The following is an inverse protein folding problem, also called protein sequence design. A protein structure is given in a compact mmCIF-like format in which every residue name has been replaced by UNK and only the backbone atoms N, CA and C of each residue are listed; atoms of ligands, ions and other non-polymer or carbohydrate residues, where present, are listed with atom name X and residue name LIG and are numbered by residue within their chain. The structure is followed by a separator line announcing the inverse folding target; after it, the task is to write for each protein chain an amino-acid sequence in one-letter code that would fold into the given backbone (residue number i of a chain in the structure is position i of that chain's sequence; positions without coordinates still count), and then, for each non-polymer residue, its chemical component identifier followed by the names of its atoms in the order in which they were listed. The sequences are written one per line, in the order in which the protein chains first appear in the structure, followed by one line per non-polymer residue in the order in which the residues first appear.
data_IF_834775943596
#
_entry.id   IF_834775943596
#
_cell.length_a   1.000
_cell.length_b   1.000
_cell.length_c   1.000
_cell.angle_alpha   90.00
_cell.angle_beta   90.00
_cell.angle_gamma   90.00
#
_symmetry.space_group_name_H-M   'P 1'
#
loop_
_entity.id
_entity.type
_entity.pdbx_description
1 polymer ?
#
# COMPACT_ATOMS: atom_id res chain seq x y z
N UNK A 1 -59.79 47.49 4.66
CA UNK A 1 -59.21 46.77 5.79
C UNK A 1 -58.87 45.62 5.73
N UNK A 2 -57.30 45.22 5.22
CA UNK A 2 -56.73 43.92 5.45
C UNK A 2 -54.80 44.36 6.35
N UNK A 3 -55.15 43.53 7.54
CA UNK A 3 -53.85 43.87 8.11
C UNK A 3 -53.41 42.92 7.65
N UNK A 4 -51.76 43.05 7.42
CA UNK A 4 -50.99 42.24 7.38
C UNK A 4 -50.21 41.92 8.28
N UNK A 5 -50.31 40.72 9.06
CA UNK A 5 -49.49 40.34 10.26
C UNK A 5 -48.04 40.14 9.67
N UNK A 6 -47.14 40.39 10.02
CA UNK A 6 -45.81 40.22 9.82
C UNK A 6 -45.40 39.44 10.71
N UNK A 7 -45.38 37.75 10.42
CA UNK A 7 -44.87 36.91 11.08
C UNK A 7 -43.01 36.81 10.94
N UNK A 8 -42.24 37.33 12.47
CA UNK A 8 -40.98 37.29 12.11
C UNK A 8 -40.54 35.50 12.53
N UNK A 9 -40.09 34.96 11.70
CA UNK A 9 -39.79 33.74 11.79
C UNK A 9 -38.11 33.56 12.52
N UNK A 10 -38.23 33.31 13.73
CA UNK A 10 -36.67 33.39 14.65
C UNK A 10 -35.69 32.05 13.89
N UNK A 11 -34.84 31.92 13.22
CA UNK A 11 -33.95 30.95 12.90
C UNK A 11 -33.52 30.81 14.18
N UNK A 12 -33.14 29.85 15.32
CA UNK A 12 -32.81 29.34 16.18
C UNK A 12 -31.33 28.55 15.47
N UNK A 13 -30.41 29.23 15.43
CA UNK A 13 -29.33 28.32 14.32
C UNK A 13 -28.18 27.71 15.99
N UNK A 14 -28.65 26.09 16.15
CA UNK A 14 -27.87 25.52 16.74
C UNK A 14 -26.84 25.09 16.62
N UNK A 15 -25.98 25.60 16.37
CA UNK A 15 -24.10 25.68 16.45
C UNK A 15 -23.83 24.33 16.74
N UNK A 16 -23.82 23.07 16.84
CA UNK A 16 -23.49 21.76 17.49
C UNK A 16 -21.73 22.08 16.85
N UNK A 17 -21.80 22.99 17.87
CA UNK A 17 -19.65 22.29 18.03
C UNK A 17 -19.60 20.73 18.16
N UNK A 18 -19.40 20.39 17.30
CA UNK A 18 -18.44 18.65 17.00
C UNK A 18 -17.15 19.19 17.40
N UNK A 19 -16.98 18.97 18.62
CA UNK A 19 -15.14 18.43 18.99
C UNK A 19 -14.54 17.78 17.69
N UNK A 20 -14.22 18.42 16.51
CA UNK A 20 -12.83 17.99 16.02
C UNK A 20 -11.46 17.39 16.91
N UNK A 21 -12.03 16.14 17.57
CA UNK A 21 -10.63 15.59 18.28
C UNK A 21 -9.71 15.41 16.67
N UNK A 22 -9.20 16.51 16.15
CA UNK A 22 -7.81 16.24 15.39
C UNK A 22 -6.62 15.24 16.53
N UNK A 23 -5.92 14.29 16.22
CA UNK A 23 -5.05 13.87 16.79
C UNK A 23 -4.41 14.53 16.38
N UNK A 24 -3.68 15.72 17.03
CA UNK A 24 -2.30 16.20 17.08
C UNK A 24 -1.26 15.15 17.35
N UNK A 25 -0.62 15.00 16.49
CA UNK A 25 0.94 13.92 17.55
C UNK A 25 1.32 14.53 19.07
N UNK A 26 0.44 13.58 20.00
CA UNK A 26 0.79 13.85 21.31
C UNK A 26 2.51 13.50 21.35
N UNK A 27 3.64 14.37 22.32
CA UNK A 27 5.03 14.23 22.51
C UNK A 27 5.65 12.77 22.12
N UNK A 28 4.32 11.77 22.73
CA UNK A 28 4.55 10.45 22.35
C UNK A 28 4.73 9.41 21.55
N UNK A 29 3.74 9.77 20.55
CA UNK A 29 3.59 9.83 19.08
C UNK A 29 5.05 10.22 18.25
N UNK A 30 5.04 11.46 18.57
CA UNK A 30 6.03 12.13 17.96
C UNK A 30 7.71 11.40 18.29
N UNK A 31 8.02 11.14 19.82
CA UNK A 31 9.10 10.16 19.71
C UNK A 31 9.32 8.96 19.47
N UNK A 32 7.58 8.37 18.99
CA UNK A 32 8.07 6.75 18.48
C UNK A 32 8.45 6.96 17.13
N UNK A 33 8.01 8.17 16.08
CA UNK A 33 8.05 8.07 14.62
C UNK A 33 9.75 8.47 14.48
N UNK A 34 9.81 9.18 15.38
CA UNK A 34 11.57 9.71 15.26
C UNK A 34 12.49 8.44 15.67
N UNK A 35 12.14 7.54 16.54
CA UNK A 35 12.93 6.49 17.06
C UNK A 35 12.84 5.07 15.72
N UNK A 36 11.88 5.30 15.15
CA UNK A 36 11.72 4.87 13.78
C UNK A 36 13.29 4.49 13.10
N UNK A 37 13.54 3.37 12.87
CA UNK A 37 15.03 2.75 12.24
C UNK A 37 14.66 1.75 10.90
N UNK A 38 13.95 2.45 9.82
CA UNK A 38 14.23 1.87 8.42
C UNK A 38 15.71 1.08 7.94
N UNK A 39 15.30 -0.22 7.53
CA UNK A 39 16.62 -0.74 7.18
C UNK A 39 16.85 -1.54 5.69
N UNK A 40 17.71 -1.03 4.67
CA UNK A 40 17.13 -2.01 3.36
C UNK A 40 17.01 -3.58 3.60
N UNK A 41 16.07 -3.88 2.87
CA UNK A 41 15.28 -5.35 3.39
C UNK A 41 16.47 -6.20 2.34
N UNK A 42 16.82 -7.57 3.14
CA UNK A 42 18.26 -8.62 2.25
C UNK A 42 18.41 -7.83 1.60
N UNK A 43 19.95 -6.74 2.10
CA UNK A 43 20.34 -6.06 0.91
C UNK A 43 21.11 -7.14 -0.10
N UNK A 44 21.34 -6.87 -1.44
CA UNK A 44 21.90 -7.77 -2.40
C UNK A 44 21.11 -8.65 -2.83
N UNK A 45 20.24 -9.47 -2.03
CA UNK A 45 18.99 -10.22 -2.07
C UNK A 45 17.61 -9.44 -2.86
N UNK A 46 17.25 -9.30 -1.75
CA UNK A 46 16.20 -8.29 -2.63
C UNK A 46 15.59 -6.76 -2.98
N UNK A 47 16.60 -6.15 -2.06
CA UNK A 47 17.14 -4.68 -2.42
C UNK A 47 18.76 -4.63 -3.09
N UNK A 48 18.51 -4.63 -4.44
CA UNK A 48 19.54 -4.77 -5.40
C UNK A 48 20.02 -3.23 -5.99
N UNK A 49 20.46 -3.27 -7.35
CA UNK A 49 20.57 -1.93 -7.93
C UNK A 49 19.87 -2.07 -8.76
N UNK A 50 18.95 -2.94 -9.09
CA UNK A 50 18.05 -2.93 -9.98
C UNK A 50 16.52 -2.29 -9.45
N UNK A 51 15.41 -2.30 -10.13
CA UNK A 51 14.32 -1.73 -9.41
C UNK A 51 13.04 -2.89 -9.34
N UNK A 52 13.77 -2.64 -7.77
CA UNK A 52 12.73 -3.56 -6.40
C UNK A 52 11.79 -2.94 -6.33
N UNK A 53 10.49 -3.35 -5.82
CA UNK A 53 9.50 -2.37 -5.22
C UNK A 53 8.28 -3.76 -4.98
N UNK A 54 7.36 -3.18 -4.22
CA UNK A 54 6.07 -3.73 -4.25
C UNK A 54 6.41 -5.32 -3.76
N UNK A 55 5.82 -5.26 -2.64
CA UNK A 55 6.48 -6.71 -1.98
C UNK A 55 5.21 -7.66 -1.49
N UNK A 56 5.36 -8.64 -0.73
CA UNK A 56 4.59 -9.77 0.10
C UNK A 56 5.06 -10.82 0.86
N UNK A 57 4.89 -10.35 2.16
CA UNK A 57 5.58 -11.50 3.28
C UNK A 57 4.38 -12.88 3.26
N UNK A 58 5.21 -13.88 3.05
CA UNK A 58 3.84 -14.90 3.84
C UNK A 58 3.56 -14.75 4.80
N UNK A 59 2.23 -15.63 5.45
CA UNK A 59 2.31 -15.76 6.78
C UNK A 59 2.89 -15.99 7.80
N UNK A 60 3.95 -17.37 7.34
CA UNK A 60 4.72 -18.04 8.06
C UNK A 60 5.93 -17.25 8.12
N UNK A 61 6.04 -15.91 7.51
CA UNK A 61 7.25 -15.40 7.41
C UNK A 61 8.67 -15.86 6.68
N UNK A 62 8.10 -17.01 5.97
CA UNK A 62 9.45 -17.70 5.08
C UNK A 62 9.52 -17.11 3.90
N UNK A 63 8.37 -16.86 3.04
CA UNK A 63 8.53 -16.84 1.43
C UNK A 63 8.29 -14.45 1.46
N UNK A 64 9.04 -14.57 0.35
CA UNK A 64 8.88 -12.48 0.24
C UNK A 64 8.96 -12.61 -1.41
N UNK A 65 7.42 -12.34 -1.62
CA UNK A 65 7.63 -11.90 -3.16
C UNK A 65 7.46 -10.42 -3.26
N UNK A 66 7.78 -10.08 -4.26
CA UNK A 66 8.28 -8.56 -4.54
C UNK A 66 8.54 -8.84 -6.44
N UNK A 67 8.62 -7.46 -6.51
CA UNK A 67 8.33 -7.01 -8.12
C UNK A 67 10.29 -6.62 -8.52
N UNK A 68 10.14 -7.15 -9.73
CA UNK A 68 11.46 -6.61 -10.47
C UNK A 68 11.40 -6.04 -11.85
N UNK A 69 11.40 -4.98 -12.00
CA UNK A 69 11.20 -3.97 -12.90
C UNK A 69 12.28 -3.40 -13.72
N UNK A 70 11.71 -3.36 -15.09
CA UNK A 70 12.82 -2.56 -16.15
C UNK A 70 12.59 -1.24 -15.67
N UNK A 71 13.73 0.08 -16.01
CA UNK A 71 13.40 1.37 -15.63
C UNK A 71 11.84 2.06 -16.66
N UNK A 72 11.55 3.05 -15.58
CA UNK A 72 10.35 3.85 -15.67
C UNK A 72 9.14 2.48 -16.04
N UNK A 73 8.79 1.64 -15.27
CA UNK A 73 7.93 0.80 -15.36
C UNK A 73 7.63 0.27 -16.66
N UNK A 74 8.52 -0.08 -17.58
CA UNK A 74 8.65 -0.49 -18.91
C UNK A 74 8.03 -1.99 -19.21
N UNK A 75 7.99 -2.65 -18.32
CA UNK A 75 7.60 -3.99 -17.62
C UNK A 75 8.31 -4.30 -16.58
N UNK A 76 7.26 -5.23 -15.70
CA UNK A 76 7.68 -5.87 -14.15
C UNK A 76 7.28 -7.31 -14.78
N UNK A 77 7.60 -7.87 -13.25
CA UNK A 77 7.73 -9.56 -13.08
C UNK A 77 7.54 -9.24 -12.06
N UNK A 78 7.03 -10.48 -11.15
CA UNK A 78 6.94 -11.24 -9.73
C UNK A 78 7.78 -11.82 -9.59
N UNK A 79 8.68 -11.78 -8.60
CA UNK A 79 9.64 -12.69 -7.78
C UNK A 79 9.91 -12.97 -6.68
N UNK A 80 10.20 -14.16 -6.22
CA UNK A 80 10.22 -15.08 -4.96
C UNK A 80 11.49 -15.01 -4.09
N UNK A 81 11.72 -15.10 -3.14
CA UNK A 81 12.86 -15.60 -2.06
C UNK A 81 11.84 -16.28 -1.36
N UNK A 82 12.91 -17.53 -1.06
CA UNK A 82 12.62 -17.96 0.36
C UNK A 82 13.69 -17.76 1.05
N UNK A 83 13.51 -18.14 3.07
CA UNK A 83 14.26 -17.99 4.12
C UNK A 83 14.75 -19.16 4.38
N UNK A 84 15.61 -19.54 3.97
CA UNK A 84 16.62 -20.79 4.59
C UNK A 84 17.56 -20.54 5.49
N UNK A 85 17.64 -21.34 6.56
CA UNK A 85 18.80 -20.82 7.75
C UNK A 85 18.71 -19.78 8.35
N UNK A 86 17.74 -19.42 8.38
CA UNK A 86 17.96 -17.57 9.07
C UNK A 86 17.98 -16.62 8.00
N UNK A 87 18.15 -16.74 6.30
CA UNK A 87 18.52 -16.39 5.37
C UNK A 87 17.74 -16.35 4.40
N UNK A 88 17.74 -15.26 3.57
CA UNK A 88 16.79 -14.91 2.19
C UNK A 88 17.66 -15.58 1.22
N UNK A 89 17.46 -16.22 0.52
CA UNK A 89 17.95 -16.77 -0.80
C UNK A 89 17.78 -16.38 -2.01
N UNK A 90 18.54 -16.51 -2.70
CA UNK A 90 18.50 -15.98 -4.42
C UNK A 90 17.01 -16.03 -5.13
N UNK A 91 16.09 -14.81 -5.12
CA UNK A 91 15.36 -14.68 -5.70
C UNK A 91 14.71 -15.92 -6.86
N UNK A 92 13.72 -15.68 -7.35
CA UNK A 92 13.69 -16.97 -8.85
C UNK A 92 12.23 -16.54 -8.76
N UNK A 93 11.87 -16.24 -10.48
CA UNK A 93 10.56 -15.91 -11.13
C UNK A 93 9.53 -16.76 -10.89
N UNK A 94 8.49 -16.00 -10.49
CA UNK A 94 6.90 -17.07 -10.28
C UNK A 94 7.06 -17.52 -11.35
N UNK A 95 6.17 -18.76 -10.84
CA UNK A 95 5.84 -19.87 -11.95
C UNK A 95 5.10 -19.48 -13.54
N UNK A 96 4.31 -18.63 -13.03
CA UNK A 96 2.97 -17.47 -13.83
C UNK A 96 3.23 -16.25 -14.29
N UNK A 97 4.35 -15.91 -13.99
CA UNK A 97 4.85 -14.63 -14.18
C UNK A 97 6.06 -14.11 -14.88
N UNK A 98 6.23 -12.94 -15.74
CA UNK A 98 7.28 -12.25 -16.75
C UNK A 98 7.13 -12.30 -18.31
N UNK A 99 5.60 -12.77 -18.40
CA UNK A 99 5.14 -12.57 -19.57
C UNK A 99 4.29 -11.45 -19.72
N UNK A 100 3.90 -11.31 -19.02
CA UNK A 100 2.87 -10.16 -18.52
C UNK A 100 3.49 -9.04 -17.60
N UNK A 101 2.80 -7.90 -17.45
CA UNK A 101 3.12 -6.58 -16.43
C UNK A 101 2.31 -7.43 -15.46
N UNK A 102 3.19 -8.16 -14.57
CA UNK A 102 2.37 -8.26 -13.10
C UNK A 102 3.14 -7.56 -12.17
N UNK A 103 2.72 -7.50 -10.93
CA UNK A 103 2.78 -6.19 -10.30
C UNK A 103 1.90 -6.32 -8.55
N UNK A 104 2.27 -6.27 -7.65
CA UNK A 104 1.70 -5.78 -6.52
C UNK A 104 1.16 -7.31 -5.78
N UNK A 105 2.31 -7.98 -5.47
CA UNK A 105 2.01 -9.40 -4.93
C UNK A 105 1.42 -9.46 -3.72
N UNK A 106 0.21 -10.38 -3.33
CA UNK A 106 0.08 -9.96 -1.98
C UNK A 106 -0.39 -11.63 -1.40
N UNK A 107 0.02 -12.00 -0.26
CA UNK A 107 -0.14 -13.21 0.18
C UNK A 107 -1.54 -12.92 0.87
N UNK A 108 -2.36 -14.10 0.66
CA UNK A 108 -3.31 -13.91 1.84
C UNK A 108 -3.28 -14.49 3.41
N UNK A 109 -3.81 -13.77 4.56
CA UNK A 109 -3.03 -14.17 5.83
C UNK A 109 -3.95 -15.03 6.09
N UNK A 110 -5.33 -15.40 5.81
CA UNK A 110 -6.13 -16.25 6.36
C UNK A 110 -6.55 -17.61 4.78
N UNK A 111 -5.61 -17.76 3.79
CA UNK A 111 -5.62 -18.80 2.94
C UNK A 111 -4.54 -19.35 1.88
N UNK A 112 -4.54 -19.81 1.56
CA UNK A 112 -3.40 -20.24 0.44
C UNK A 112 -3.82 -19.97 -0.55
N UNK A 113 -4.14 -18.47 -0.74
CA UNK A 113 -4.36 -17.42 -2.23
C UNK A 113 -3.51 -16.72 -2.14
N UNK A 114 -2.66 -16.50 -3.35
CA UNK A 114 -2.00 -15.52 -3.86
C UNK A 114 -2.38 -14.04 -4.30
N UNK A 115 -2.65 -13.56 -4.41
CA UNK A 115 -3.25 -11.86 -5.38
C UNK A 115 -2.08 -11.61 -5.78
N UNK A 116 -2.72 -11.43 -7.15
CA UNK A 116 -1.25 -10.37 -7.81
C UNK A 116 -2.09 -9.54 -8.66
N UNK A 117 -1.68 -8.44 -9.54
CA UNK A 117 -2.39 -7.60 -10.51
C UNK A 117 -1.07 -7.57 -11.95
N UNK A 118 -2.09 -8.00 -12.72
CA UNK A 118 -1.88 -8.24 -14.16
C UNK A 118 -2.24 -7.23 -15.22
N UNK A 119 -1.69 -6.77 -16.32
CA UNK A 119 -2.44 -6.72 -17.59
C UNK A 119 -2.34 -7.99 -18.69
N UNK A 120 -2.45 -9.38 -18.14
CA UNK A 120 -2.63 -10.28 -18.98
C UNK A 120 -3.99 -10.18 -19.67
N UNK A 121 -4.00 -11.30 -20.79
CA UNK A 121 -5.49 -10.19 -21.73
C UNK A 121 -6.87 -10.84 -20.96
N UNK A 122 -7.56 -11.18 -20.83
CA UNK A 122 -8.98 -11.76 -20.68
C UNK A 122 -9.88 -11.50 -22.00
N UNK A 123 -10.19 -12.84 -22.17
CA UNK A 123 -10.62 -13.78 -23.17
C UNK A 123 -12.29 -12.43 -23.55
N UNK A 124 -12.19 -12.06 -24.88
CA UNK A 124 -13.18 -10.72 -24.92
C UNK A 124 -12.76 -9.55 -24.27
N UNK A 125 -11.68 -9.12 -24.10
CA UNK A 125 -11.61 -7.93 -22.89
C UNK A 125 -10.11 -7.59 -23.93
N UNK A 126 -9.99 -5.57 -24.40
CA UNK A 126 -8.78 -5.82 -25.37
C UNK A 126 -8.22 -4.41 -24.42
N UNK A 127 -8.90 -3.99 -22.97
CA UNK A 127 -8.31 -2.37 -21.94
C UNK A 127 -7.20 -2.86 -22.23
N UNK A 128 -6.30 -3.74 -22.09
CA UNK A 128 -4.96 -3.41 -21.38
C UNK A 128 -4.70 -2.69 -20.45
N UNK A 129 -5.27 -2.52 -19.21
CA UNK A 129 -5.48 -2.72 -18.19
C UNK A 129 -5.48 -3.31 -16.77
N UNK A 130 -4.79 -2.77 -15.90
CA UNK A 130 -4.30 -3.68 -14.40
C UNK A 130 -5.62 -4.57 -13.90
N UNK A 131 -5.65 -5.55 -14.06
CA UNK A 131 -7.32 -6.54 -13.27
C UNK A 131 -6.34 -7.35 -12.27
N UNK A 132 -7.11 -7.53 -11.09
CA UNK A 132 -6.62 -8.44 -10.17
C UNK A 132 -6.46 -10.07 -10.22
N UNK A 133 -5.97 -10.38 -10.18
CA UNK A 133 -5.59 -11.99 -10.00
C UNK A 133 -5.51 -12.69 -9.17
N UNK A 134 -5.90 -13.94 -9.39
CA UNK A 134 -5.40 -14.56 -7.61
C UNK A 134 -4.94 -16.21 -8.64
N UNK A 135 -4.32 -16.85 -7.50
CA UNK A 135 -3.65 -18.22 -7.84
C UNK A 135 -3.59 -18.86 -6.39
N UNK A 136 -3.87 -20.30 -6.23
CA UNK A 136 -4.27 -21.12 -5.16
C UNK A 136 -2.58 -21.31 -5.10
N UNK A 137 -1.88 -21.71 -3.84
CA UNK A 137 -0.85 -22.14 -3.41
C UNK A 137 -0.99 -23.51 -2.77
N UNK A 138 -0.18 -24.74 -2.60
CA UNK A 138 0.88 -25.50 -1.78
C UNK A 138 1.82 -25.55 -1.33
N UNK A 139 2.63 -25.42 -0.29
CA UNK A 139 3.81 -24.80 -0.23
C UNK A 139 4.73 -23.74 -0.96
N UNK A 140 5.26 -24.26 -2.06
CA UNK A 140 5.65 -24.32 -3.11
C UNK A 140 5.20 -23.77 -4.76
N UNK A 141 4.29 -24.52 -4.93
CA UNK A 141 3.68 -24.88 -5.54
C UNK A 141 2.17 -23.58 -6.15
N UNK A 142 2.55 -23.10 -7.40
CA UNK A 142 1.68 -22.51 -7.58
C UNK A 142 0.62 -22.94 -8.79
N UNK A 143 -0.50 -23.16 -8.86
CA UNK A 143 -2.02 -23.06 -9.59
C UNK A 143 -0.94 -22.51 -11.07
N UNK A 144 -2.93 -22.24 -11.65
CA UNK A 144 -2.85 -21.58 -12.55
C UNK A 144 -3.45 -20.25 -12.13
N UNK A 145 -3.26 -18.65 -12.57
CA UNK A 145 -4.02 -17.21 -12.23
C UNK A 145 -5.13 -17.67 -13.01
N UNK A 146 -5.94 -16.96 -11.73
CA UNK A 146 -7.72 -16.66 -12.48
C UNK A 146 -8.19 -15.29 -11.85
N UNK A 147 -8.57 -14.81 -13.02
CA UNK A 147 -9.70 -13.47 -12.79
C UNK A 147 -9.96 -13.59 -10.99
N UNK A 148 -9.96 -12.46 -10.03
CA UNK A 148 -10.25 -12.75 -8.95
C UNK A 148 -12.19 -12.59 -9.33
N UNK A 149 -13.07 -13.20 -8.96
CA UNK A 149 -14.48 -13.21 -9.51
C UNK A 149 -15.28 -12.08 -8.97
N UNK A 150 -16.25 -12.11 -9.55
CA UNK A 150 -17.47 -11.00 -9.23
C UNK A 150 -17.35 -9.35 -9.85
N UNK A 151 -17.46 -8.34 -9.29
CA UNK A 151 -17.50 -7.06 -9.73
C UNK A 151 -16.01 -6.31 -9.35
N UNK A 152 -15.35 -6.86 -8.63
CA UNK A 152 -14.11 -6.23 -8.43
C UNK A 152 -13.64 -5.26 -9.66
N UNK A 153 -13.33 -6.09 -11.34
CA UNK A 153 -12.67 -5.86 -11.73
C UNK A 153 -13.78 -5.71 -13.33
N UNK A 154 -14.06 -4.05 -12.62
CA UNK A 154 -14.71 -3.30 -13.50
C UNK A 154 -13.95 -2.74 -14.65
N UNK A 155 -14.44 -1.68 -15.31
CA UNK A 155 -14.09 -0.90 -16.35
C UNK A 155 -12.86 0.03 -15.86
N UNK A 156 -12.05 -0.60 -14.92
CA UNK A 156 -11.09 0.25 -13.96
C UNK A 156 -9.88 -0.30 -13.52
N UNK A 157 -8.66 0.27 -13.77
CA UNK A 157 -7.65 -0.24 -13.16
C UNK A 157 -7.78 -1.28 -11.48
N UNK A 158 -7.35 -2.26 -11.14
CA UNK A 158 -6.86 -2.77 -10.33
C UNK A 158 -6.06 -2.84 -9.66
N UNK A 159 -5.33 -2.33 -8.67
CA UNK A 159 -4.08 -2.55 -8.28
C UNK A 159 -3.80 -2.34 -6.98
N UNK A 160 -2.84 -3.07 -6.24
CA UNK A 160 -2.93 -2.64 -4.69
C UNK A 160 -3.68 -3.70 -4.15
N UNK A 161 -3.58 -5.15 -4.09
CA UNK A 161 -4.30 -5.96 -3.55
C UNK A 161 -3.84 -5.73 -2.40
N UNK A 162 -4.90 -5.81 -0.97
CA UNK A 162 -4.82 -5.79 0.52
C UNK A 162 -5.87 -7.16 0.63
N UNK A 163 -5.90 -8.05 1.34
CA UNK A 163 -6.92 -9.10 1.92
C UNK A 163 -7.08 -8.97 3.00
N UNK A 164 -7.99 -8.75 3.95
CA UNK A 164 -8.46 -8.82 4.99
C UNK A 164 -8.76 -10.08 5.70
N UNK A 165 -8.85 -10.58 6.62
CA UNK A 165 -8.87 -11.90 7.06
C UNK A 165 -10.50 -12.07 7.02
N UNK A 166 -11.84 -11.31 6.89
CA UNK A 166 -13.15 -11.47 6.64
C UNK A 166 -12.99 -11.55 5.29
N UNK A 167 -12.17 -11.77 4.36
CA UNK A 167 -11.94 -11.85 2.97
C UNK A 167 -12.06 -10.23 1.94
N UNK A 168 -12.72 -9.20 2.62
CA UNK A 168 -12.71 -8.12 2.09
C UNK A 168 -11.55 -7.44 1.18
N UNK A 169 -11.32 -7.04 0.36
CA UNK A 169 -10.11 -6.59 -0.40
C UNK A 169 -10.11 -4.98 -0.59
N UNK A 170 -9.00 -4.49 0.04
CA UNK A 170 -8.86 -3.33 0.28
C UNK A 170 -7.90 -3.21 -1.28
N UNK A 171 -7.74 -2.27 -2.17
CA UNK A 171 -6.99 -1.86 -3.41
C UNK A 171 -6.98 -0.52 -3.57
N UNK A 172 -6.54 -0.06 -4.82
CA UNK A 172 -6.23 1.18 -5.25
C UNK A 172 -7.12 1.18 -6.50
N UNK A 173 -7.53 2.50 -7.36
CA UNK A 173 -8.11 2.41 -8.59
C UNK A 173 -8.16 3.80 -8.84
N UNK A 174 -8.55 4.31 -10.26
CA UNK A 174 -8.62 5.49 -11.26
C UNK A 174 -10.43 5.57 -11.60
N UNK A 175 -11.78 5.57 -10.82
CA UNK A 175 -12.68 5.13 -11.27
C UNK A 175 -13.61 6.97 -11.19
N UNK A 176 -14.16 6.76 -12.25
CA UNK A 176 -14.91 8.33 -12.46
C UNK A 176 -15.63 8.36 -11.63
N UNK A 177 -15.41 9.81 -11.25
CA UNK A 177 -16.17 10.10 -9.95
C UNK A 177 -16.03 10.44 -8.48
N UNK A 178 -14.86 9.57 -8.48
CA UNK A 178 -13.87 9.75 -7.05
C UNK A 178 -13.26 11.17 -6.88
N UNK A 179 -12.78 11.13 -5.86
CA UNK A 179 -12.32 11.93 -5.03
C UNK A 179 -10.96 13.12 -5.46
N UNK A 180 -10.31 11.65 -6.45
CA UNK A 180 -8.51 12.39 -6.66
C UNK A 180 -8.23 11.98 -7.70
N UNK A 181 -6.57 11.67 -7.83
CA UNK A 181 -6.34 10.68 -9.10
C UNK A 181 -6.40 9.40 -8.66
N UNK A 182 -5.50 8.93 -8.24
CA UNK A 182 -5.99 7.71 -7.20
C UNK A 182 -6.41 7.34 -6.09
N UNK A 183 -7.38 6.49 -5.65
CA UNK A 183 -8.09 6.53 -4.78
C UNK A 183 -7.98 5.37 -4.17
N UNK A 184 -8.43 5.22 -2.76
CA UNK A 184 -8.50 3.69 -2.32
C UNK A 184 -10.09 3.14 -1.90
N UNK A 185 -10.41 1.98 -2.43
CA UNK A 185 -11.83 1.66 -2.57
C UNK A 185 -11.44 -0.07 -1.70
N UNK A 186 -12.35 -0.68 -0.93
CA UNK A 186 -12.71 -1.90 -0.71
C UNK A 186 -14.28 -2.67 -1.39
N UNK A 187 -13.56 -3.66 -1.70
CA UNK A 187 -14.40 -4.63 -2.45
C UNK A 187 -15.09 -5.69 -1.14
N UNK A 188 -16.15 -5.74 -1.33
CA UNK A 188 -16.49 -6.97 -0.01
C UNK A 188 -16.46 -8.06 -0.21
N UNK A 189 -16.51 -9.08 0.05
CA UNK A 189 -16.66 -10.45 -0.41
C UNK A 189 -18.09 -10.98 -0.19
N UNK A 190 -18.87 -11.65 -1.38
CA UNK A 190 -19.83 -12.23 -1.33
C UNK A 190 -19.65 -13.87 -1.82
N UNK A 191 -20.35 -15.05 -1.50
CA UNK A 191 -20.12 -16.19 -2.03
C UNK A 191 -20.56 -16.28 -3.47
N UNK A 192 -20.82 -15.22 -4.24
CA UNK A 192 -20.77 -15.35 -5.74
C UNK A 192 -19.59 -14.74 -6.41
N UNK A 193 -18.67 -14.71 -5.91
CA UNK A 193 -17.73 -13.04 -6.22
C UNK A 193 -17.83 -12.18 -5.24
N UNK A 194 -16.92 -10.68 -5.67
CA UNK A 194 -16.07 -9.46 -5.04
C UNK A 194 -17.47 -8.72 -5.62
N UNK A 195 -17.95 -8.03 -4.21
CA UNK A 195 -18.75 -6.84 -4.82
C UNK A 195 -18.54 -5.51 -5.72
N UNK A 196 -19.29 -4.40 -6.24
CA UNK A 196 -18.73 -3.64 -6.87
C UNK A 196 -17.86 -2.56 -6.34
N UNK A 197 -17.00 -1.89 -6.41
CA UNK A 197 -15.62 -1.29 -5.95
C UNK A 197 -16.91 -0.06 -4.97
N UNK A 198 -16.31 0.18 -3.40
CA UNK A 198 -16.77 1.01 -2.43
C UNK A 198 -15.59 1.88 -2.54
N UNK A 199 -15.91 3.28 -2.32
CA UNK A 199 -14.56 4.46 -1.84
C UNK A 199 -14.86 4.01 -0.33
N UNK A 200 -13.30 4.23 -0.50
CA UNK A 200 -13.05 4.83 1.48
C UNK A 200 -12.94 6.31 1.51
N UNK A 201 -13.90 6.93 1.64
CA UNK A 201 -14.06 8.41 1.41
C UNK A 201 -13.62 9.10 2.41
N UNK A 202 -13.46 8.17 4.02
CA UNK A 202 -12.53 8.93 4.77
C UNK A 202 -10.98 9.57 5.07
N UNK A 203 -10.93 8.41 3.89
CA UNK A 203 -9.10 8.36 3.60
C UNK A 203 -8.64 8.76 2.38
N UNK A 204 -9.51 8.78 1.58
CA UNK A 204 -9.40 9.65 0.14
C UNK A 204 -8.99 11.50 0.39
N UNK A 205 -8.41 12.09 -0.37
CA UNK A 205 -7.76 13.58 -0.51
C UNK A 205 -8.57 14.07 -1.47
N UNK A 206 -8.51 15.09 -2.26
CA UNK A 206 -7.76 15.56 -3.35
C UNK A 206 -7.01 15.36 -4.54
N UNK A 207 -6.15 15.06 -3.51
CA UNK A 207 -4.54 14.23 -4.13
C UNK A 207 -4.85 12.91 -4.85
N UNK A 208 -3.71 12.04 -4.70
CA UNK A 208 -3.39 11.01 -5.05
C UNK A 208 -3.12 10.37 -3.85
N UNK A 209 -4.44 8.78 -3.69
CA UNK A 209 -4.14 8.11 -2.26
C UNK A 209 -4.28 6.98 -2.91
N UNK A 210 -3.28 5.81 -2.14
CA UNK A 210 -2.49 4.67 -2.76
C UNK A 210 -2.24 3.63 -1.80
N UNK A 211 -1.59 2.56 -2.31
CA UNK A 211 -1.47 1.40 -1.75
C UNK A 211 -1.76 0.81 -0.48
N UNK A 212 -3.37 0.38 -0.17
CA UNK A 212 -3.44 0.25 1.27
C UNK A 212 -3.03 -1.15 1.83
N UNK A 213 -2.73 -0.68 2.90
CA UNK A 213 -2.22 -1.91 3.56
C UNK A 213 -2.74 -1.97 5.07
N UNK A 214 -4.01 -3.32 5.07
CA UNK A 214 -5.00 -3.11 6.60
C UNK A 214 -4.17 -3.98 7.44
N UNK A 215 -4.42 -4.11 8.49
CA UNK A 215 -3.50 -4.85 9.72
C UNK A 215 -5.27 -6.21 9.91
N UNK A 216 -4.77 -7.65 10.50
CA UNK A 216 -4.98 -8.69 9.87
C UNK A 216 -6.43 -8.30 10.92
N UNK A 217 -6.55 -7.84 11.80
CA UNK A 217 -7.62 -7.47 12.59
C UNK A 217 -8.64 -6.49 12.10
N UNK A 218 -8.13 -5.51 11.09
CA UNK A 218 -8.97 -4.35 10.27
C UNK A 218 -8.80 -3.29 10.96
N UNK A 219 -8.42 -2.72 11.89
CA UNK A 219 -8.49 -1.87 12.88
C UNK A 219 -7.08 -0.58 12.36
N UNK A 220 -6.23 -1.01 11.55
CA UNK A 220 -5.01 -0.10 11.28
C UNK A 220 -5.01 -0.12 9.79
N UNK A 221 -4.88 0.90 9.22
CA UNK A 221 -4.61 1.00 7.63
C UNK A 221 -3.55 1.65 7.02
N UNK A 222 -2.19 1.05 6.54
CA UNK A 222 -1.21 2.68 6.20
C UNK A 222 -1.49 2.04 4.91
N UNK A 223 -1.10 3.53 4.25
CA UNK A 223 -1.12 4.20 2.70
C UNK A 223 -0.30 4.74 2.02
N UNK A 224 -0.53 4.89 1.20
CA UNK A 224 0.78 5.83 0.56
C UNK A 224 -0.03 7.40 0.17
N UNK A 225 0.30 8.33 -0.33
CA UNK A 225 -0.72 9.68 -0.35
C UNK A 225 0.08 10.75 -0.47
N UNK A 226 -0.16 11.90 -1.78
CA UNK A 226 0.15 12.87 -2.28
C UNK A 226 -0.86 14.07 -1.40
N UNK A 227 -1.29 14.02 -0.21
CA UNK A 227 -1.64 14.79 0.43
C UNK A 227 -0.92 16.25 0.36
N UNK A 228 -1.21 17.46 0.72
CA UNK A 228 -0.46 18.42 1.60
C UNK A 228 0.02 18.03 2.83
N UNK A 229 1.31 18.78 3.01
CA UNK A 229 1.69 18.56 4.18
C UNK A 229 2.60 17.32 4.04
N UNK A 230 2.92 16.44 3.24
CA UNK A 230 4.60 15.49 3.07
C UNK A 230 5.49 15.83 2.58
N UNK A 231 6.34 14.65 2.70
CA UNK A 231 7.92 15.39 2.47
C UNK A 231 8.59 15.13 1.10
N UNK A 232 7.23 14.69 0.20
CA UNK A 232 8.13 13.90 -1.37
C UNK A 232 6.81 14.01 -2.16
N UNK A 233 6.84 13.23 -3.29
CA UNK A 233 5.68 12.78 -4.34
C UNK A 233 4.95 11.67 -3.62
N UNK A 234 5.05 11.03 -2.97
CA UNK A 234 3.90 9.90 -2.25
C UNK A 234 4.74 9.78 -0.47
N UNK A 235 3.92 9.89 0.51
CA UNK A 235 4.17 9.62 1.26
C UNK A 235 3.60 8.46 2.18
N UNK A 236 4.36 7.54 3.08
CA UNK A 236 3.77 6.89 3.67
C UNK A 236 2.65 7.66 4.57
N UNK A 237 1.47 7.38 5.44
CA UNK A 237 0.29 7.58 6.63
C UNK A 237 -0.29 6.38 6.81
N UNK A 238 -0.56 6.69 8.16
CA UNK A 238 -1.25 5.21 9.02
C UNK A 238 -2.64 5.96 9.03
N UNK A 239 -3.65 5.22 9.31
CA UNK A 239 -5.05 5.63 10.00
C UNK A 239 -5.44 4.59 10.43
N UNK A 240 -5.99 4.86 11.78
CA UNK A 240 -6.88 3.86 12.84
C UNK A 240 -8.41 3.75 12.67
N UNK A 241 -8.83 2.58 12.54
CA UNK A 241 -10.72 2.73 12.77
C UNK A 241 -10.94 3.08 13.76
N UNK A 242 -12.37 4.01 14.07
CA UNK A 242 -12.48 4.24 15.32
C UNK A 242 -13.58 3.62 16.01
N UNK A 243 -14.36 3.65 17.22
CA UNK A 243 -15.22 2.67 17.52
C UNK A 243 -17.13 3.13 16.86
N UNK A 244 -16.72 4.65 15.94
CA UNK A 244 -18.25 4.21 14.92
C UNK A 244 -17.91 3.47 13.85
N UNK A 245 -16.85 2.71 13.35
CA UNK A 245 -16.49 2.50 12.35
C UNK A 245 -15.62 2.75 11.26
N UNK A 246 -16.11 4.30 10.96
CA UNK A 246 -15.19 4.89 10.65
C UNK A 246 -13.67 5.08 10.50
N UNK A 247 -12.67 5.30 9.29
CA UNK A 247 -11.24 5.50 9.15
C UNK A 247 -11.13 6.64 10.10
N UNK A 248 -10.22 7.33 11.34
CA UNK A 248 -9.70 8.33 11.60
C UNK A 248 -8.97 9.13 10.91
N UNK A 249 -8.95 10.30 11.01
CA UNK A 249 -7.52 11.62 10.46
C UNK A 249 -6.83 10.74 10.17
N UNK A 250 -5.33 10.38 8.73
CA UNK A 250 -4.30 10.05 8.74
C UNK A 250 -3.02 10.54 9.53
N UNK A 251 -1.84 10.04 9.96
CA UNK A 251 -0.87 10.21 10.52
C UNK A 251 0.12 10.52 9.29
N UNK A 252 0.77 10.78 9.24
CA UNK A 252 2.29 10.65 8.32
C UNK A 252 3.23 10.26 9.11
N UNK A 253 3.95 9.53 8.38
CA UNK A 253 5.27 8.74 8.96
C UNK A 253 6.64 9.33 9.51
N UNK A 254 6.42 10.69 8.97
CA UNK A 254 7.43 11.50 9.45
C UNK A 254 8.91 11.26 8.66
N UNK A 255 9.85 11.84 8.72
CA UNK A 255 11.20 11.89 7.71
C UNK A 255 11.82 10.38 8.23
N UNK A 256 11.82 9.52 9.10
CA UNK A 256 12.62 8.51 9.02
C UNK A 256 12.28 7.18 8.16
N UNK A 257 10.31 7.52 8.03
CA UNK A 257 10.08 6.47 6.74
C UNK A 257 9.83 7.60 5.54
N UNK A 258 9.10 8.79 5.92
CA UNK A 258 9.22 9.47 4.03
C UNK A 258 10.46 10.25 3.97
N UNK A 259 10.62 10.19 2.95
CA UNK A 259 11.56 11.17 2.47
C UNK A 259 11.20 11.87 0.84
N UNK A 260 11.95 12.75 0.59
CA UNK A 260 11.54 13.74 -0.50
C UNK A 260 11.52 13.79 -1.90
N UNK A 261 11.38 12.23 -1.63
CA UNK A 261 11.26 10.92 -2.74
C UNK A 261 10.10 10.26 -2.93
N UNK A 262 9.61 9.02 -3.64
CA UNK A 262 8.54 8.36 -3.37
C UNK A 262 8.91 7.37 -2.17
N UNK A 263 8.03 6.85 -1.20
CA UNK A 263 7.22 5.99 -0.76
C UNK A 263 6.36 5.32 -0.23
N UNK A 264 6.09 4.48 -0.48
CA UNK A 264 4.76 3.79 -1.66
C UNK A 264 4.75 1.84 -0.78
N UNK A 265 4.20 1.33 -1.24
CA UNK A 265 4.07 0.06 -1.11
C UNK A 265 3.87 -0.88 0.01
N UNK A 266 3.35 0.06 1.48
CA UNK A 266 3.33 -0.77 2.45
C UNK A 266 3.07 -1.92 3.13
N UNK A 267 3.45 -2.91 3.54
CA UNK A 267 3.27 -4.40 3.59
C UNK A 267 3.38 -4.45 5.24
N UNK A 268 2.34 -5.32 5.69
CA UNK A 268 2.74 -5.93 7.32
C UNK A 268 3.16 -6.77 7.07
N UNK A 269 4.16 -7.79 8.16
CA UNK A 269 4.00 -9.09 8.85
C UNK A 269 2.81 -9.76 9.36
N UNK A 270 2.54 -10.84 9.58
CA UNK A 270 1.14 -11.23 10.17
C UNK A 270 1.05 -10.56 11.45
N UNK A 271 1.76 -10.62 12.74
CA UNK A 271 1.83 -9.92 13.69
C UNK A 271 1.47 -8.58 13.80
N UNK A 272 2.00 -7.61 12.51
CA UNK A 272 1.93 -6.12 12.36
C UNK A 272 2.52 -5.34 12.89
N UNK A 273 3.85 -5.91 13.60
CA UNK A 273 4.91 -5.28 14.30
C UNK A 273 6.01 -5.15 13.60
N UNK A 274 6.48 -5.25 11.93
CA UNK A 274 6.96 -5.21 10.52
C UNK A 274 6.45 -4.05 9.95
N UNK A 275 7.06 -2.97 9.30
CA UNK A 275 6.35 -2.64 8.20
C UNK A 275 7.50 -2.73 7.13
N UNK A 276 7.16 -3.37 6.01
CA UNK A 276 7.98 -3.73 5.09
C UNK A 276 7.07 -2.12 3.61
N UNK A 277 8.37 -1.28 3.51
CA UNK A 277 8.12 -0.15 2.26
C UNK A 277 9.27 -0.58 0.94
N UNK A 278 8.30 -0.16 -0.11
CA UNK A 278 9.37 0.71 -1.36
C UNK A 278 9.57 2.14 -1.06
N UNK A 279 10.90 2.56 -1.28
CA UNK A 279 11.51 3.94 -1.49
C UNK A 279 12.64 4.07 -2.71
N UNK A 280 12.05 5.24 -2.98
CA UNK A 280 13.62 5.56 -3.66
C UNK A 280 14.44 6.70 -3.05
N UNK A 281 14.82 6.93 -1.60
CA UNK A 281 15.13 7.37 -1.28
C UNK A 281 17.07 7.07 -1.80
N UNK A 282 17.24 8.44 -1.92
CA UNK A 282 19.08 8.54 -2.29
C UNK A 282 19.36 9.12 -1.20
N UNK A 283 20.16 8.31 -0.01
CA UNK A 283 20.74 9.64 0.94
C UNK A 283 21.93 10.13 0.78
N UNK A 284 22.97 9.24 -0.48
CA UNK A 284 24.06 9.76 -0.83
C UNK A 284 24.19 10.61 -1.83
N UNK A 285 23.34 11.40 -2.55
CA UNK A 285 23.82 12.25 -3.59
C UNK A 285 24.65 13.28 -3.56
N UNK A 286 26.11 12.75 -4.01
CA UNK A 286 27.23 13.31 -4.09
C UNK A 286 27.48 13.51 -5.63
N UNK A 287 28.35 14.66 -5.43
CA UNK A 287 29.09 14.93 -6.98
C UNK A 287 30.01 13.80 -6.89
N UNK A 288 30.41 12.96 -8.73
CA UNK A 288 31.29 12.00 -8.98
C UNK A 288 32.20 12.84 -9.67
N UNK A 289 33.72 13.06 -9.00
CA UNK A 289 34.55 13.43 -9.67
C UNK A 289 35.30 12.87 -11.14
N UNK A 290 34.95 11.20 -11.31
CA UNK A 290 35.22 11.08 -13.00
C UNK A 290 34.42 9.57 -13.61
N UNK A 291 34.49 9.77 -14.40
CA UNK A 291 34.31 8.25 -15.10
C UNK A 291 33.78 7.16 -14.46
N UNK A 292 34.65 6.60 -13.73
CA UNK A 292 34.65 5.10 -12.77
C UNK A 292 34.25 5.57 -11.84
N UNK A 293 33.86 6.40 -11.39
CA UNK A 293 33.09 6.74 -9.74
C UNK A 293 31.62 6.77 -10.31
N UNK A 294 31.49 7.50 -11.52
CA UNK A 294 30.03 7.25 -11.92
C UNK A 294 29.63 6.15 -12.25
N UNK A 295 30.36 5.36 -13.10
CA UNK A 295 29.93 3.91 -13.37
C UNK A 295 29.60 2.88 -11.55
N UNK A 296 30.52 3.14 -10.87
CA UNK A 296 30.02 2.29 -9.74
C UNK A 296 29.27 3.16 -8.86
N UNK A 297 28.89 4.12 -9.10
CA UNK A 297 27.65 4.95 -8.33
C UNK A 297 26.26 3.89 -8.94
N UNK A 298 26.47 4.22 -10.44
CA UNK A 298 25.29 3.19 -10.95
C UNK A 298 24.95 1.78 -10.37
N UNK A 299 25.83 0.99 -10.11
CA UNK A 299 25.96 0.03 -9.58
C UNK A 299 25.70 -0.20 -8.32
N UNK A 300 25.65 0.91 -7.59
CA UNK A 300 24.91 0.47 -6.32
C UNK A 300 23.58 1.01 -5.98
N UNK A 301 23.18 0.19 -4.91
CA UNK A 301 21.88 -0.27 -4.18
C UNK A 301 20.78 1.58 -4.40
N UNK A 302 22.17 2.10 -3.74
CA UNK A 302 21.25 3.77 -3.97
C UNK A 302 21.16 4.42 -5.36
N UNK A 303 21.29 3.99 -6.34
CA UNK A 303 21.27 4.62 -7.75
C UNK A 303 20.05 5.25 -8.25
N UNK A 304 19.24 5.95 -7.16
CA UNK A 304 17.68 6.39 -7.66
C UNK A 304 16.75 5.54 -8.41
N UNK A 305 16.92 4.24 -8.60
CA UNK A 305 15.90 2.94 -8.58
C UNK A 305 15.26 2.88 -7.15
N UNK A 306 14.11 2.58 -7.02
CA UNK A 306 13.44 2.13 -5.72
C UNK A 306 13.84 0.99 -5.34
N UNK A 307 13.82 0.76 -4.11
CA UNK A 307 14.44 -0.38 -3.08
C UNK A 307 13.35 -0.68 -1.97
N UNK A 308 13.25 -1.72 -1.04
CA UNK A 308 12.80 -2.17 -0.49
C UNK A 308 13.05 -2.22 0.90
N UNK A 309 12.71 -1.48 1.76
CA UNK A 309 12.89 -1.43 3.11
C UNK A 309 12.18 -2.40 4.41
N UNK A 310 12.65 -2.66 5.57
CA UNK A 310 11.42 -2.90 6.57
C UNK A 310 12.12 -2.16 7.96
N UNK A 311 11.14 -1.84 8.63
CA UNK A 311 11.28 -1.08 10.02
C UNK A 311 10.58 -1.86 10.93
N UNK A 312 11.18 -1.97 11.88
CA UNK A 312 10.19 -2.47 13.42
C UNK A 312 9.04 -1.24 14.09
N UNK A 313 7.84 -1.78 13.80
CA UNK A 313 6.78 -0.92 14.08
C UNK A 313 6.20 -1.04 15.89
N UNK A 314 6.61 -2.32 16.29
CA UNK A 314 5.98 -3.05 17.28
C UNK A 314 5.35 -1.59 18.09
N UNK A 315 6.20 -0.41 18.85
CA UNK A 315 5.66 0.48 19.36
C UNK A 315 4.82 1.16 18.82
N UNK A 316 5.07 1.55 17.58
CA UNK A 316 3.66 2.60 17.11
C UNK A 316 2.55 1.44 16.54
N UNK A 317 2.78 0.59 16.20
CA UNK A 317 1.28 -0.64 16.47
C UNK A 317 0.63 -0.69 17.74
N UNK A 318 1.32 -0.74 19.10
CA UNK A 318 1.20 -0.63 20.13
C UNK A 318 0.79 0.63 20.32
N UNK A 319 1.22 1.89 19.85
CA UNK A 319 0.45 3.29 20.97
C UNK A 319 -0.39 2.98 19.71
N UNK A 320 -0.56 2.83 18.67
CA UNK A 320 -1.87 3.17 17.48
C UNK A 320 -3.45 2.23 18.21
N UNK A 321 -3.15 1.07 18.54
CA UNK A 321 -3.90 0.33 19.44
C UNK A 321 -4.68 0.60 20.85
N UNK A 322 -4.07 1.10 21.31
CA UNK A 322 -4.40 2.03 22.88
C UNK A 322 -5.27 3.19 22.74
N UNK A 323 -4.74 4.13 21.25
CA UNK A 323 -6.02 4.72 21.14
C UNK A 323 -6.99 5.10 19.95
N UNK A 324 -7.52 3.91 20.32
CA UNK A 324 -8.97 3.60 19.62
C UNK A 324 -10.58 3.77 20.41
#
# INVERSE_FOLDING_TARGET
MKKQNTVAKIALLISVFSAQWTVQADDKLTAILNNLEPKLFAPNIVSTNQFDYGSSLSPDGKKFAFVRALARFSHSALVITHKQGGSWQTPTLMPFSGEFHDTNPYFSKDSNTFYFTSRRPIEGSDKGIFKMWQVNFDGDKFGQPELVPGKINGDHNVIYPTVHTNKDIYFSSVIKGSKGGMDLFISKYHPQGYLAPTEISELNSTASDADPEVSTDGKVLFYTSMRAGGLGHYDLHVSVKQKDGKWGEPINLGDKINSRRMDSDPILSADGNTLFFSSDKNPEVKAVKNYNELLKRQESIHNGLMNIYSVDITELNSYLRNNI
#
